data_IF_559814732445
#
_entry.id   IF_559814732445
#
_cell.length_a   1.000
_cell.length_b   1.000
_cell.length_c   1.000
_cell.angle_alpha   90.00
_cell.angle_beta   90.00
_cell.angle_gamma   90.00
#
_symmetry.space_group_name_H-M   'P 1'
#
loop_
_entity.id
_entity.type
_entity.pdbx_description
1 polymer ?
#
# COMPACT_ATOMS: atom_id res chain seq x y z
N UNK A 1 10.66 -20.04 6.55
CA UNK A 1 10.92 -18.27 6.58
C UNK A 1 9.62 -18.35 5.62
N UNK A 2 8.80 -18.02 5.84
CA UNK A 2 7.42 -17.90 5.21
C UNK A 2 7.33 -16.31 4.68
N UNK A 3 7.63 -16.24 3.28
CA UNK A 3 7.70 -14.89 2.44
C UNK A 3 5.74 -14.82 3.07
N UNK A 4 5.78 -13.58 3.80
CA UNK A 4 3.81 -12.93 4.17
C UNK A 4 4.13 -12.43 2.56
N UNK A 5 2.61 -12.91 1.68
CA UNK A 5 2.21 -11.77 1.08
C UNK A 5 1.94 -10.34 0.87
N UNK A 6 2.00 -9.42 0.36
CA UNK A 6 1.48 -7.92 0.96
C UNK A 6 0.58 -7.66 0.69
N UNK A 7 -0.60 -8.83 1.17
CA UNK A 7 -2.21 -8.71 0.62
C UNK A 7 -2.84 -8.69 2.15
N UNK A 8 -3.53 -7.69 2.15
CA UNK A 8 -4.45 -7.37 3.42
C UNK A 8 -5.36 -8.25 3.80
N UNK A 9 -5.52 -9.03 4.99
CA UNK A 9 -6.35 -9.99 5.29
C UNK A 9 -7.64 -9.84 6.13
N UNK A 10 -8.56 -10.03 5.37
CA UNK A 10 -10.33 -9.33 6.09
C UNK A 10 -10.57 -10.36 5.94
N UNK A 11 -11.16 -10.96 7.53
CA UNK A 11 -12.48 -11.83 7.49
C UNK A 11 -13.52 -11.20 7.97
N UNK A 12 -14.70 -11.79 7.31
CA UNK A 12 -16.23 -11.23 7.30
C UNK A 12 -17.17 -12.20 7.99
N UNK A 13 -17.29 -12.12 8.86
CA UNK A 13 -18.52 -13.00 9.69
C UNK A 13 -19.99 -12.46 8.85
N UNK A 14 -20.29 -12.93 7.77
CA UNK A 14 -21.41 -12.84 7.37
C UNK A 14 -22.11 -13.72 6.86
N UNK A 15 -23.12 -14.31 6.34
CA UNK A 15 -24.09 -15.45 5.82
C UNK A 15 -24.61 -15.02 4.59
N UNK A 16 -24.55 -13.45 4.21
CA UNK A 16 -24.60 -13.05 3.03
C UNK A 16 -24.22 -13.29 2.38
N UNK A 17 -24.04 -14.00 0.80
CA UNK A 17 -23.10 -14.03 -0.40
C UNK A 17 -23.17 -13.00 -1.33
N UNK A 18 -23.92 -12.20 -1.26
CA UNK A 18 -24.21 -10.75 -2.06
C UNK A 18 -23.51 -10.09 -1.57
N UNK A 19 -22.92 -9.94 0.21
CA UNK A 19 -22.24 -8.60 1.11
C UNK A 19 -20.85 -9.61 0.33
N UNK A 20 -20.73 -10.51 0.45
CA UNK A 20 -19.01 -11.11 0.36
C UNK A 20 -18.60 -10.51 -1.19
N UNK A 21 -19.42 -10.79 -2.32
CA UNK A 21 -19.37 -10.58 -3.29
C UNK A 21 -19.26 -9.13 -4.19
N UNK A 22 -20.29 -8.23 -3.10
CA UNK A 22 -19.96 -6.65 -3.47
C UNK A 22 -19.25 -6.33 -2.56
N UNK A 23 -18.32 -6.58 -1.20
CA UNK A 23 -17.15 -6.00 -0.65
C UNK A 23 -15.92 -6.23 -1.31
N UNK A 24 -15.81 -7.72 -2.00
CA UNK A 24 -14.78 -7.88 -2.98
C UNK A 24 -14.51 -6.56 -3.74
N UNK A 25 -15.97 -6.74 -4.99
CA UNK A 25 -16.34 -5.55 -6.03
C UNK A 25 -15.71 -3.89 -4.89
N UNK A 26 -15.75 -3.74 -4.16
CA UNK A 26 -15.84 -2.35 -3.40
C UNK A 26 -14.43 -2.19 -3.57
N UNK A 27 -13.44 -3.16 -2.73
CA UNK A 27 -12.10 -3.23 -2.55
C UNK A 27 -11.35 -3.18 -3.93
N UNK A 28 -11.76 -4.12 -4.99
CA UNK A 28 -11.47 -4.05 -5.92
C UNK A 28 -11.37 -2.55 -7.09
N UNK A 29 -12.09 -2.13 -6.94
CA UNK A 29 -12.60 -0.43 -7.18
C UNK A 29 -12.00 0.64 -7.09
N UNK A 30 -11.83 0.19 -5.36
CA UNK A 30 -10.81 0.74 -4.44
C UNK A 30 -9.14 0.83 -4.89
N UNK A 31 -9.30 -0.43 -5.74
CA UNK A 31 -7.58 -0.85 -5.81
C UNK A 31 -6.76 -1.20 -4.46
N UNK A 32 -7.95 -2.00 -3.90
CA UNK A 32 -7.25 -2.50 -2.15
C UNK A 32 -7.09 -3.68 -2.59
N UNK A 33 -4.89 -4.36 -2.80
CA UNK A 33 -4.88 -5.92 -2.49
C UNK A 33 -5.61 -6.90 -1.51
N UNK A 34 -6.71 -7.01 -1.16
CA UNK A 34 -7.07 -7.23 0.19
C UNK A 34 -7.59 -8.97 -0.39
N UNK A 35 -6.97 -10.00 0.37
CA UNK A 35 -7.99 -11.14 0.84
C UNK A 35 -8.97 -11.13 1.31
N UNK A 36 -10.22 -11.34 1.31
CA UNK A 36 -11.37 -11.51 2.16
C UNK A 36 -11.74 -13.04 2.44
N UNK A 37 -11.67 -13.69 3.62
CA UNK A 37 -11.87 -14.73 4.01
C UNK A 37 -13.36 -14.71 4.95
N UNK A 38 -14.33 -15.53 4.69
CA UNK A 38 -15.92 -15.70 4.91
C UNK A 38 -15.89 -16.77 5.98
N UNK A 39 -16.48 -16.14 7.28
CA UNK A 39 -17.05 -17.41 7.95
C UNK A 39 -18.06 -17.16 8.37
N UNK A 40 -19.22 -18.19 8.29
CA UNK A 40 -20.74 -18.09 8.68
C UNK A 40 -21.00 -18.35 10.28
N UNK A 41 -19.97 -18.48 10.73
CA UNK A 41 -20.29 -18.55 12.65
C UNK A 41 -18.83 -18.65 13.27
N UNK A 42 -19.13 -18.61 14.56
CA UNK A 42 -17.85 -18.11 15.49
C UNK A 42 -17.30 -19.61 15.62
N UNK A 43 -17.84 -20.47 15.44
CA UNK A 43 -16.70 -21.95 15.39
C UNK A 43 -15.77 -21.81 13.67
N UNK A 44 -16.66 -21.20 12.82
CA UNK A 44 -15.64 -20.78 11.38
C UNK A 44 -14.37 -19.79 11.92
N UNK A 45 -15.13 -18.49 12.61
CA UNK A 45 -14.40 -17.82 12.82
C UNK A 45 -12.85 -18.27 13.60
N UNK A 46 -13.28 -19.13 14.85
CA UNK A 46 -12.17 -19.70 15.39
C UNK A 46 -11.20 -20.41 15.00
N UNK A 47 -11.36 -21.51 13.99
CA UNK A 47 -10.62 -22.23 12.53
C UNK A 47 -10.00 -21.05 11.42
N UNK A 48 -10.59 -20.54 11.03
CA UNK A 48 -10.33 -19.28 10.17
C UNK A 48 -8.66 -18.73 10.81
N UNK A 49 -9.08 -17.93 12.31
CA UNK A 49 -7.95 -17.43 12.78
C UNK A 49 -7.02 -18.40 13.57
N UNK A 50 -7.20 -19.52 13.77
CA UNK A 50 -6.21 -20.63 13.86
C UNK A 50 -5.18 -20.67 13.17
N UNK A 51 -5.57 -20.90 11.94
CA UNK A 51 -4.97 -20.49 10.57
C UNK A 51 -4.12 -19.93 10.11
N UNK A 52 -4.31 -18.74 10.39
CA UNK A 52 -4.41 -17.14 9.96
C UNK A 52 -4.50 -15.57 10.74
N UNK A 53 -3.12 -15.02 10.51
CA UNK A 53 -3.44 -13.74 11.79
C UNK A 53 -4.00 -12.54 10.23
N UNK A 54 -5.46 -12.10 10.41
CA UNK A 54 -6.62 -11.11 10.13
C UNK A 54 -5.86 -9.87 10.60
N UNK A 55 -6.17 -8.90 9.54
CA UNK A 55 -5.72 -7.33 9.60
C UNK A 55 -6.87 -6.99 10.50
N UNK A 56 -8.25 -7.45 9.93
CA UNK A 56 -9.36 -6.31 10.03
C UNK A 56 -10.80 -7.96 10.57
N UNK A 57 -11.50 -7.71 11.01
CA UNK A 57 -12.94 -8.75 11.41
C UNK A 57 -13.48 -7.67 11.10
N UNK A 58 -15.08 -8.10 10.18
CA UNK A 58 -15.96 -7.57 9.70
C UNK A 58 -17.22 -7.97 10.33
N UNK A 59 -18.30 -7.86 10.90
CA UNK A 59 -19.31 -8.25 11.61
C UNK A 59 -20.54 -7.55 11.29
N UNK A 60 -21.79 -8.37 10.50
CA UNK A 60 -22.62 -8.03 9.92
C UNK A 60 -23.97 -7.78 10.89
N UNK A 61 -24.01 -6.79 11.52
CA UNK A 61 -25.30 -6.64 12.69
C UNK A 61 -26.75 -6.62 12.43
N UNK A 62 -27.13 -7.52 11.56
CA UNK A 62 -28.21 -8.19 10.89
C UNK A 62 -28.40 -9.73 11.60
N UNK A 63 -27.43 -10.06 11.93
CA UNK A 63 -27.36 -11.50 12.62
C UNK A 63 -26.02 -11.44 13.82
N UNK A 64 -25.42 -10.42 13.84
CA UNK A 64 -24.23 -10.18 15.08
C UNK A 64 -25.30 -10.10 16.63
N UNK A 65 -24.78 -10.95 17.26
CA UNK A 65 -26.05 -10.90 18.83
C UNK A 65 -24.50 -9.75 19.56
N UNK A 66 -25.13 -9.19 20.41
CA UNK A 66 -24.11 -9.20 21.89
C UNK A 66 -23.23 -10.02 22.13
N UNK A 67 -23.36 -11.37 21.65
CA UNK A 67 -22.75 -12.21 22.18
C UNK A 67 -21.78 -12.62 21.61
N UNK A 68 -21.94 -12.58 20.00
CA UNK A 68 -20.96 -13.11 19.24
C UNK A 68 -20.08 -11.58 19.19
N UNK A 69 -20.41 -10.41 19.82
CA UNK A 69 -19.37 -9.41 19.32
C UNK A 69 -18.31 -9.56 20.72
N UNK A 70 -18.73 -10.26 21.76
CA UNK A 70 -18.29 -10.36 22.75
C UNK A 70 -17.26 -11.39 22.82
N UNK A 71 -17.78 -12.53 22.21
CA UNK A 71 -16.76 -14.03 21.56
C UNK A 71 -15.77 -13.33 20.52
N UNK A 72 -15.91 -12.89 19.38
CA UNK A 72 -15.25 -12.19 18.67
C UNK A 72 -13.90 -11.34 19.19
N UNK A 73 -14.40 -10.36 20.56
CA UNK A 73 -13.46 -9.64 21.04
C UNK A 73 -12.71 -10.59 22.00
N UNK A 74 -13.13 -11.66 22.48
CA UNK A 74 -12.30 -12.88 22.80
C UNK A 74 -11.09 -13.17 22.26
N UNK A 75 -11.84 -13.54 20.87
CA UNK A 75 -10.62 -14.40 19.96
C UNK A 75 -9.81 -13.22 19.01
N UNK A 76 -10.09 -12.41 18.81
CA UNK A 76 -9.36 -11.16 18.23
C UNK A 76 -8.07 -10.32 19.26
N UNK A 77 -6.74 -10.28 18.56
CA UNK A 77 -6.26 -9.42 19.52
C UNK A 77 -6.13 -8.15 19.48
N UNK A 78 -6.21 -7.07 20.00
CA UNK A 78 -7.20 -5.97 19.53
C UNK A 78 -6.23 -4.78 19.56
N UNK A 79 -4.44 -5.40 19.62
CA UNK A 79 -3.47 -4.57 19.14
C UNK A 79 -2.95 -4.80 17.94
N UNK A 80 -3.19 -5.95 17.27
CA UNK A 80 -3.21 -5.67 15.45
C UNK A 80 -4.24 -6.08 14.69
N UNK A 81 -5.30 -5.82 14.61
CA UNK A 81 -6.66 -6.76 14.59
C UNK A 81 -7.86 -5.69 15.28
N UNK A 82 -8.12 -4.90 13.75
CA UNK A 82 -9.67 -4.07 14.23
C UNK A 82 -10.23 -4.88 13.72
N UNK A 83 -11.57 -4.28 14.75
CA UNK A 83 -12.82 -5.01 14.63
C UNK A 83 -14.50 -3.95 14.37
N UNK A 84 -14.84 -4.39 13.20
CA UNK A 84 -15.84 -3.35 12.95
C UNK A 84 -16.82 -4.11 12.90
N UNK A 85 -18.26 -4.38 13.44
CA UNK A 85 -19.68 -4.49 13.52
C UNK A 85 -20.26 -3.03 13.04
N UNK A 86 -21.31 -3.70 11.81
CA UNK A 86 -22.54 -2.73 11.27
C UNK A 86 -23.22 -3.07 10.50
N UNK A 87 -24.17 -2.71 10.22
CA UNK A 87 -24.85 -2.64 9.06
C UNK A 87 -24.29 -2.78 7.84
N UNK A 88 -24.84 -3.45 6.14
CA UNK A 88 -24.59 -3.51 5.07
C UNK A 88 -24.09 -2.32 4.76
N UNK A 89 -24.60 -1.01 5.11
CA UNK A 89 -24.80 0.83 4.77
C UNK A 89 -23.40 0.85 5.66
N UNK A 90 -22.70 0.35 6.99
CA UNK A 90 -21.99 0.75 7.81
C UNK A 90 -20.68 -0.50 6.99
N UNK A 91 -21.01 -1.26 7.06
CA UNK A 91 -19.67 -2.05 6.27
C UNK A 91 -19.14 -1.69 5.39
N UNK A 92 -20.31 -0.89 4.53
CA UNK A 92 -19.69 -0.41 2.98
C UNK A 92 -18.81 0.89 3.40
N UNK A 93 -19.34 1.82 4.65
CA UNK A 93 -18.46 2.93 4.74
C UNK A 93 -16.95 2.38 5.44
N UNK A 94 -16.93 0.83 5.96
CA UNK A 94 -16.09 0.15 6.75
C UNK A 94 -14.58 0.25 5.72
N UNK A 95 -14.74 0.71 4.37
CA UNK A 95 -13.56 0.60 3.16
C UNK A 95 -13.01 1.60 3.22
N UNK A 96 -13.36 2.62 3.13
CA UNK A 96 -13.10 4.08 3.45
C UNK A 96 -12.48 4.19 4.72
N UNK A 97 -13.02 3.33 6.10
CA UNK A 97 -12.13 3.62 7.35
C UNK A 97 -11.47 2.43 7.17
N UNK A 98 -10.99 1.44 6.41
CA UNK A 98 -9.49 0.35 6.26
C UNK A 98 -8.71 1.04 5.78
N UNK A 99 -8.71 2.34 4.47
CA UNK A 99 -7.90 3.03 4.20
C UNK A 99 -7.56 4.20 4.86
N UNK A 100 -8.45 4.70 5.75
CA UNK A 100 -8.15 5.51 6.47
C UNK A 100 -7.22 4.96 7.76
N UNK A 101 -7.43 3.44 8.21
CA UNK A 101 -7.03 3.16 9.43
C UNK A 101 -5.68 2.51 8.45
N UNK A 102 -5.43 2.14 7.32
CA UNK A 102 -4.08 1.92 6.83
C UNK A 102 -3.08 3.40 6.72
N UNK A 103 -3.48 4.25 6.78
CA UNK A 103 -3.22 5.73 6.67
C UNK A 103 -2.73 6.22 8.22
N UNK A 104 -3.61 5.48 8.90
CA UNK A 104 -3.23 6.35 10.24
C UNK A 104 -2.32 5.07 11.73
N UNK A 105 -2.66 4.12 10.97
CA UNK A 105 -1.38 2.98 11.26
C UNK A 105 0.11 2.56 10.87
N UNK A 106 0.03 4.09 9.39
CA UNK A 106 1.32 4.36 9.36
C UNK A 106 1.82 5.36 10.36
N UNK A 107 1.28 6.33 11.42
CA UNK A 107 1.71 7.38 12.01
C UNK A 107 1.42 6.76 13.99
N UNK A 108 1.36 5.75 14.08
CA UNK A 108 1.09 4.55 15.40
C UNK A 108 2.40 3.75 15.21
N UNK A 109 3.66 4.03 15.28
CA UNK A 109 4.35 3.28 15.60
C UNK A 109 4.68 3.24 17.07
N UNK A 110 4.88 1.85 17.88
CA UNK A 110 5.24 1.41 18.72
C UNK A 110 6.78 0.35 17.85
N UNK A 111 7.81 -0.10 18.65
CA UNK A 111 9.18 -0.26 18.00
C UNK A 111 9.13 -1.35 17.40
N UNK A 112 8.90 -1.85 16.41
CA UNK A 112 8.42 -2.75 15.15
C UNK A 112 8.39 -2.00 13.93
N UNK A 113 9.22 -1.25 13.26
CA UNK A 113 8.87 -0.90 12.06
C UNK A 113 8.08 -1.41 11.10
N UNK A 114 7.12 -1.19 10.38
CA UNK A 114 6.59 -2.02 9.37
C UNK A 114 7.31 -0.81 7.90
N UNK A 115 8.40 -1.09 7.41
CA UNK A 115 9.03 -0.27 6.29
C UNK A 115 7.67 -0.37 5.53
N UNK A 116 7.19 0.37 5.31
CA UNK A 116 6.09 0.73 3.97
C UNK A 116 6.75 0.85 2.75
N UNK A 117 6.60 0.17 2.30
CA UNK A 117 7.19 -0.40 0.80
C UNK A 117 7.23 0.41 0.02
N UNK A 118 8.16 1.01 -0.97
CA UNK A 118 8.56 2.12 -1.86
C UNK A 118 7.25 1.71 -3.27
N UNK A 119 6.83 0.56 -3.16
CA UNK A 119 5.79 0.04 -4.25
C UNK A 119 4.27 0.65 -4.01
N UNK A 120 4.06 0.46 -2.23
CA UNK A 120 2.77 0.84 -1.60
C UNK A 120 2.69 2.12 -2.05
N UNK A 121 3.45 2.88 -1.43
CA UNK A 121 4.02 4.71 -1.72
C UNK A 121 3.46 5.11 -3.04
N UNK A 122 4.16 4.50 -3.62
CA UNK A 122 3.48 4.71 -5.21
C UNK A 122 2.64 4.47 -5.75
N UNK A 123 2.24 2.71 -5.35
CA UNK A 123 0.79 3.00 -5.93
C UNK A 123 -0.33 4.21 -5.49
N UNK A 124 -0.43 4.56 -3.85
CA UNK A 124 -1.26 5.09 -3.59
C UNK A 124 -1.31 6.84 -4.27
N UNK A 125 -0.13 7.18 -4.45
CA UNK A 125 0.63 8.55 -4.88
C UNK A 125 0.14 8.48 -6.63
N UNK A 126 -0.06 7.53 -7.02
CA UNK A 126 -0.26 7.25 -8.80
C UNK A 126 -1.29 7.44 -8.94
N UNK A 127 -2.33 6.80 -8.09
CA UNK A 127 -3.43 6.87 -8.02
C UNK A 127 -4.13 7.84 -8.21
N UNK A 128 -4.30 8.73 -7.33
CA UNK A 128 -4.26 10.22 -7.00
C UNK A 128 -3.86 11.20 -8.46
N UNK A 129 -2.73 10.57 -8.93
CA UNK A 129 -2.26 11.67 -9.92
C UNK A 129 -3.14 11.07 -11.19
N UNK A 130 -3.31 10.05 -11.45
CA UNK A 130 -3.83 9.63 -12.73
C UNK A 130 -5.55 10.24 -12.91
N UNK A 131 -6.06 10.21 -11.96
CA UNK A 131 -7.47 10.52 -11.73
C UNK A 131 -7.57 11.73 -11.79
N UNK A 132 -6.48 13.02 -11.29
CA UNK A 132 -6.20 14.26 -11.66
C UNK A 132 -6.39 14.51 -13.00
N UNK A 133 -5.56 13.81 -13.50
CA UNK A 133 -4.70 14.02 -15.10
C UNK A 133 -6.35 13.65 -16.26
N UNK A 134 -6.51 12.38 -15.83
CA UNK A 134 -8.15 12.26 -16.49
C UNK A 134 -8.99 13.61 -16.49
N UNK A 135 -9.03 14.55 -16.01
CA UNK A 135 -9.62 15.50 -15.89
C UNK A 135 -9.36 16.68 -16.96
N UNK A 136 -8.19 16.75 -17.01
CA UNK A 136 -7.29 17.64 -17.84
C UNK A 136 -6.41 17.60 -18.94
N UNK A 137 -7.57 16.55 -19.92
CA UNK A 137 -6.61 16.41 -21.36
C UNK A 137 -5.43 15.87 -21.58
N UNK A 138 -4.39 15.40 -20.83
CA UNK A 138 -3.18 15.54 -20.47
C UNK A 138 -2.95 13.90 -21.28
N UNK A 139 -2.07 13.96 -22.53
CA UNK A 139 -1.21 13.46 -24.09
C UNK A 139 -0.19 13.40 -22.91
N UNK A 140 0.33 12.13 -23.12
CA UNK A 140 1.95 11.58 -22.88
C UNK A 140 2.02 11.64 -21.27
N UNK A 141 1.22 11.13 -20.47
CA UNK A 141 1.43 10.89 -18.55
C UNK A 141 2.43 10.08 -18.30
N UNK A 142 2.80 8.97 -19.67
CA UNK A 142 3.87 7.91 -19.28
C UNK A 142 5.41 8.31 -19.42
N UNK A 143 5.58 8.95 -20.32
CA UNK A 143 6.80 9.68 -20.39
C UNK A 143 7.02 10.83 -19.42
N UNK A 144 5.54 11.91 -18.93
CA UNK A 144 6.10 12.86 -18.18
C UNK A 144 6.52 12.21 -16.70
N UNK A 145 5.52 10.82 -16.06
CA UNK A 145 6.06 10.73 -15.24
C UNK A 145 7.35 9.86 -14.90
N UNK A 146 7.91 9.66 -16.06
CA UNK A 146 9.31 8.58 -15.99
C UNK A 146 10.43 9.57 -15.80
N UNK A 147 9.76 11.00 -16.28
CA UNK A 147 10.77 12.03 -16.39
C UNK A 147 11.29 12.80 -15.18
N UNK A 148 9.58 12.67 -14.30
CA UNK A 148 9.36 13.05 -12.88
C UNK A 148 9.95 12.05 -11.81
N UNK A 149 10.57 10.74 -12.32
CA UNK A 149 10.86 9.98 -11.33
C UNK A 149 12.31 9.98 -11.00
N UNK A 150 12.53 10.15 -12.64
CA UNK A 150 14.30 9.47 -12.87
C UNK A 150 15.00 10.40 -12.64
N UNK A 151 14.52 12.11 -13.01
CA UNK A 151 15.42 12.88 -12.59
C UNK A 151 16.05 13.18 -11.27
N UNK A 152 14.87 12.92 -10.18
CA UNK A 152 15.36 12.89 -8.76
C UNK A 152 16.52 12.57 -8.58
N UNK A 153 16.08 10.16 -8.89
CA UNK A 153 16.53 9.35 -8.67
C UNK A 153 18.25 10.02 -8.71
N UNK A 154 18.16 10.01 -10.36
CA UNK A 154 19.68 10.45 -10.89
C UNK A 154 20.46 11.27 -10.02
N UNK A 155 19.59 11.89 -9.73
CA UNK A 155 20.18 13.70 -9.13
C UNK A 155 20.95 13.47 -8.20
N UNK A 156 20.24 12.63 -7.25
CA UNK A 156 20.59 11.97 -5.78
C UNK A 156 21.74 10.83 -5.98
N UNK A 157 21.74 10.09 -7.20
CA UNK A 157 22.99 9.15 -7.17
C UNK A 157 24.26 9.94 -7.49
N UNK A 158 23.96 11.07 -8.29
CA UNK A 158 24.96 12.10 -8.62
C UNK A 158 25.78 12.87 -7.38
N UNK A 159 25.09 12.70 -6.14
CA UNK A 159 25.23 13.30 -5.12
C UNK A 159 26.21 12.30 -4.25
N UNK A 160 25.35 11.36 -3.91
CA UNK A 160 26.09 10.69 -3.55
C UNK A 160 26.99 10.21 -3.86
N UNK A 161 27.33 9.93 -5.49
CA UNK A 161 28.87 9.68 -5.88
C UNK A 161 29.51 11.04 -6.14
N UNK A 162 29.59 12.08 -4.98
CA UNK A 162 30.52 13.38 -5.65
C UNK A 162 30.32 13.44 -6.84
N UNK A 163 29.57 13.11 -7.95
CA UNK A 163 29.73 13.44 -9.50
C UNK A 163 29.90 13.00 -9.89
N UNK A 164 30.64 11.46 -9.48
CA UNK A 164 31.31 10.39 -10.60
C UNK A 164 30.49 9.81 -11.22
N UNK A 165 30.21 10.05 -12.57
CA UNK A 165 29.45 9.60 -12.87
C UNK A 165 29.22 7.76 -13.55
N UNK A 166 30.79 7.16 -13.07
CA UNK A 166 30.69 5.39 -13.14
C UNK A 166 30.42 5.39 -11.51
N UNK A 167 31.03 5.67 -10.83
CA UNK A 167 30.07 5.18 -9.46
C UNK A 167 28.68 5.14 -9.61
N UNK A 168 27.63 6.68 -9.93
CA UNK A 168 26.38 6.82 -10.07
C UNK A 168 25.93 6.32 -10.38
N UNK A 169 26.72 5.36 -12.09
CA UNK A 169 25.99 4.41 -13.20
C UNK A 169 25.87 2.88 -12.24
N UNK A 170 27.16 2.74 -11.73
CA UNK A 170 27.19 1.52 -11.08
C UNK A 170 25.98 1.22 -9.85
N UNK A 171 26.15 2.48 -8.86
CA UNK A 171 25.10 2.22 -7.68
C UNK A 171 23.61 2.08 -8.34
N UNK A 172 23.09 3.02 -9.89
CA UNK A 172 22.32 2.66 -10.40
C UNK A 172 21.72 1.35 -11.02
N UNK A 173 22.46 0.97 -10.85
CA UNK A 173 22.48 -0.73 -12.33
C UNK A 173 22.54 -0.47 -13.63
N UNK A 174 23.19 0.81 -13.92
CA UNK A 174 22.92 0.85 -15.28
C UNK A 174 24.41 1.29 -16.06
N UNK A 175 24.82 1.18 -17.63
CA UNK A 175 25.75 1.68 -18.07
C UNK A 175 25.89 2.73 -18.04
N UNK A 176 26.94 3.41 -17.70
CA UNK A 176 27.76 4.92 -17.77
C UNK A 176 26.98 5.94 -19.28
N UNK A 177 27.55 5.01 -20.20
CA UNK A 177 26.81 5.92 -21.42
C UNK A 177 25.51 6.06 -21.30
N UNK A 178 24.64 5.06 -21.39
CA UNK A 178 23.05 5.53 -20.72
C UNK A 178 23.07 6.68 -19.73
N UNK A 179 23.53 6.47 -18.29
CA UNK A 179 23.27 7.76 -17.56
C UNK A 179 23.75 9.12 -18.27
N UNK A 180 25.09 9.13 -19.10
CA UNK A 180 25.32 10.39 -19.68
C UNK A 180 24.23 10.89 -20.58
N UNK A 181 23.55 10.06 -21.26
CA UNK A 181 22.59 10.33 -21.95
C UNK A 181 21.26 11.08 -21.16
N UNK A 182 21.27 10.21 -20.06
CA UNK A 182 19.64 10.82 -19.65
C UNK A 182 19.68 11.74 -18.63
N UNK A 183 21.11 12.11 -18.04
CA UNK A 183 21.77 13.26 -17.39
C UNK A 183 21.43 14.39 -19.05
N UNK A 184 21.85 14.28 -19.82
CA UNK A 184 21.22 15.18 -20.76
C UNK A 184 19.57 15.91 -20.98
N UNK A 185 19.40 14.21 -21.26
CA UNK A 185 17.91 14.70 -21.69
C UNK A 185 16.96 15.21 -20.08
N UNK A 186 17.30 14.88 -19.46
CA UNK A 186 17.16 15.52 -17.93
C UNK A 186 17.10 16.65 -17.39
N UNK A 187 18.12 17.64 -18.15
CA UNK A 187 18.80 18.72 -17.70
C UNK A 187 19.07 18.57 -16.19
N UNK A 188 20.27 17.38 -15.70
CA UNK A 188 20.59 17.63 -14.34
C UNK A 188 22.18 18.38 -14.70
N UNK A 189 22.02 19.09 -13.03
CA UNK A 189 23.23 19.77 -13.20
C UNK A 189 24.14 18.86 -12.56
N UNK A 190 25.17 18.67 -13.19
CA UNK A 190 26.65 18.05 -12.62
C UNK A 190 27.76 19.15 -12.16
N UNK A 191 27.68 19.37 -10.82
CA UNK A 191 28.77 20.09 -10.79
C UNK A 191 29.55 18.85 -10.92
N UNK A 192 30.96 20.08 -11.70
CA UNK A 192 32.47 19.51 -11.58
C UNK A 192 33.06 19.91 -10.44
N UNK A 193 33.74 19.35 -9.58
CA UNK A 193 34.89 19.55 -9.15
C UNK A 193 35.71 19.63 -9.65
N UNK A 194 36.61 21.22 -9.83
CA UNK A 194 37.73 20.71 -10.43
C UNK A 194 38.88 20.57 -9.52
N UNK A 195 39.21 19.45 -9.80
CA UNK A 195 40.46 19.41 -8.94
C UNK A 195 41.01 20.12 -8.24
N UNK A 196 41.03 20.11 -7.15
CA UNK A 196 42.17 21.50 -6.33
C UNK A 196 43.65 21.11 -6.78
N UNK A 197 44.07 21.78 -8.20
CA UNK A 197 45.73 21.54 -7.87
C UNK A 197 46.23 21.94 -6.74
N UNK A 198 46.65 20.88 -5.90
CA UNK A 198 47.74 20.95 -4.76
C UNK A 198 49.22 21.60 -5.76
#
# INVERSE_FOLDING_TARGET
>A
MDMRSSAFSLLLLSGDPDLQTQLEQDLKKAWIPATITVAKDIGSLHRAMAKRIFDGVILETKRATVKDLADVQREVDPAHTFILAGSRSVIRQAVGTVQAIRSRTGQSAGPGGREISLEDYLESKLCDFVKGMKNGSARNLHPMLIRAVERPLISHALKETNGNQIQAAHLLGMNRNTLRKKITELHIPVKREKAQKA
#
